data_IF_452839541866
#
_entry.id   IF_452839541866
#
_cell.length_a   1.000
_cell.length_b   1.000
_cell.length_c   1.000
_cell.angle_alpha   90.00
_cell.angle_beta   90.00
_cell.angle_gamma   90.00
#
_symmetry.space_group_name_H-M   'P 1'
#
loop_
_entity.id
_entity.type
_entity.pdbx_description
1 polymer ?
#
# COMPACT_ATOMS: atom_id res chain seq x y z
N UNK A 1 40.70 66.11 -13.01
CA UNK A 1 41.35 65.26 -12.32
C UNK A 1 40.45 63.86 -12.03
N UNK A 2 40.63 62.93 -12.69
CA UNK A 2 40.58 61.29 -12.10
C UNK A 2 39.61 60.46 -11.99
N UNK A 3 38.99 59.46 -12.83
CA UNK A 3 37.61 58.76 -12.33
C UNK A 3 37.79 57.74 -11.54
N UNK A 4 36.75 57.44 -11.08
CA UNK A 4 36.69 55.68 -10.60
C UNK A 4 36.16 55.92 -8.98
N UNK A 5 35.35 55.06 -8.32
CA UNK A 5 35.30 54.22 -8.47
C UNK A 5 33.63 53.66 -7.70
N UNK A 6 33.00 52.72 -8.74
CA UNK A 6 31.58 51.81 -8.61
C UNK A 6 32.09 51.20 -7.18
N UNK A 7 31.11 50.51 -6.84
CA UNK A 7 30.68 49.39 -6.02
C UNK A 7 28.84 49.58 -5.78
N UNK A 8 28.23 49.10 -6.75
CA UNK A 8 26.62 48.53 -6.81
C UNK A 8 27.00 46.71 -6.09
N UNK A 9 26.57 46.20 -5.22
CA UNK A 9 26.48 45.24 -5.14
C UNK A 9 25.60 44.53 -5.44
N UNK A 10 25.75 43.73 -6.78
CA UNK A 10 24.96 42.57 -7.49
C UNK A 10 24.70 41.20 -6.57
N UNK A 11 23.47 40.99 -6.06
CA UNK A 11 23.30 40.20 -5.88
C UNK A 11 23.00 39.16 -6.47
N UNK A 12 23.92 38.27 -7.20
CA UNK A 12 23.74 37.29 -8.00
C UNK A 12 23.06 36.48 -7.39
N UNK A 13 21.23 36.75 -7.48
CA UNK A 13 20.59 35.69 -7.33
C UNK A 13 20.37 33.72 -8.16
N UNK A 14 21.36 33.64 -8.02
CA UNK A 14 21.28 32.49 -8.63
C UNK A 14 20.30 31.72 -9.00
N UNK A 15 19.74 31.17 -10.31
CA UNK A 15 18.49 30.33 -10.15
C UNK A 15 18.98 28.52 -8.75
N UNK A 16 18.37 28.84 -8.16
CA UNK A 16 18.24 27.49 -7.90
C UNK A 16 17.73 26.53 -9.17
N UNK A 17 18.57 25.95 -9.46
CA UNK A 17 18.29 24.32 -10.48
C UNK A 17 17.39 23.70 -9.35
N UNK A 18 16.01 23.37 -9.03
CA UNK A 18 15.11 22.59 -8.53
C UNK A 18 15.19 21.49 -9.72
N UNK A 19 15.82 20.61 -9.08
CA UNK A 19 15.80 19.48 -10.42
C UNK A 19 14.40 19.20 -9.99
N UNK A 20 13.32 19.43 -10.53
CA UNK A 20 11.90 18.96 -11.21
C UNK A 20 12.41 17.37 -11.36
N UNK A 21 12.63 16.28 -10.99
CA UNK A 21 12.77 15.21 -11.83
C UNK A 21 10.85 14.97 -11.89
N UNK A 22 11.09 15.50 -13.67
CA UNK A 22 9.40 14.60 -13.78
C UNK A 22 9.36 13.33 -14.07
N UNK A 23 9.56 12.57 -13.19
CA UNK A 23 8.81 10.91 -13.25
C UNK A 23 7.78 11.01 -14.08
N UNK A 24 7.80 10.28 -15.26
CA UNK A 24 6.66 10.09 -15.91
C UNK A 24 5.63 9.34 -15.49
N UNK A 25 5.29 9.36 -14.62
CA UNK A 25 4.44 8.58 -13.89
C UNK A 25 2.89 9.05 -14.39
N UNK A 26 2.12 8.03 -14.01
CA UNK A 26 0.89 7.92 -14.46
C UNK A 26 -0.06 8.29 -13.43
N UNK A 27 -0.49 9.53 -13.09
CA UNK A 27 -1.02 10.40 -12.39
C UNK A 27 -2.62 9.78 -12.18
N UNK A 28 -3.06 9.35 -11.13
CA UNK A 28 -4.54 8.53 -10.75
C UNK A 28 -4.69 9.80 -9.87
N UNK A 29 -5.91 10.21 -9.93
CA UNK A 29 -7.22 10.46 -8.75
C UNK A 29 -8.17 8.97 -8.69
N UNK A 30 -8.88 9.47 -7.62
CA UNK A 30 -9.99 8.50 -7.23
C UNK A 30 -11.16 8.40 -8.54
N UNK A 31 -11.39 8.82 -9.30
CA UNK A 31 -12.36 8.35 -10.89
C UNK A 31 -11.65 7.71 -11.83
N UNK A 32 -9.84 8.33 -11.96
CA UNK A 32 -9.40 7.29 -12.78
C UNK A 32 -8.78 6.21 -12.06
N UNK A 33 -8.50 6.18 -11.06
CA UNK A 33 -8.17 4.94 -10.64
C UNK A 33 -9.22 3.96 -9.76
N UNK A 34 -10.67 4.23 -10.06
CA UNK A 34 -11.95 3.38 -9.94
C UNK A 34 -11.83 2.56 -10.79
N UNK A 35 -12.20 4.01 -12.76
CA UNK A 35 -11.86 2.86 -13.98
C UNK A 35 -11.05 1.96 -14.52
N UNK A 36 -9.60 2.24 -13.75
CA UNK A 36 -8.58 1.15 -14.02
C UNK A 36 -8.93 -0.22 -13.13
N UNK A 37 -9.45 0.26 -12.19
CA UNK A 37 -10.15 -1.20 -11.11
C UNK A 37 -11.21 -2.05 -12.19
N UNK A 38 -12.02 -0.97 -12.23
CA UNK A 38 -13.48 -1.71 -12.82
C UNK A 38 -13.35 -2.17 -14.43
N UNK A 39 -12.10 -1.66 -14.96
CA UNK A 39 -11.89 -2.40 -16.40
C UNK A 39 -11.00 -3.22 -16.72
N UNK A 40 -10.66 -3.61 -15.62
CA UNK A 40 -9.22 -4.68 -15.76
C UNK A 40 -9.93 -6.02 -14.95
N UNK A 41 -9.46 -7.16 -15.67
CA UNK A 41 -10.28 -8.67 -15.34
C UNK A 41 -9.30 -8.94 -13.56
N UNK A 42 -10.41 -9.32 -12.75
CA UNK A 42 -10.29 -9.95 -11.95
C UNK A 42 -9.07 -10.91 -11.35
N UNK A 43 -8.45 -11.14 -10.93
CA UNK A 43 -7.33 -11.82 -10.45
C UNK A 43 -8.14 -13.12 -9.41
N UNK A 44 -7.73 -14.04 -9.37
CA UNK A 44 -8.48 -15.09 -8.64
C UNK A 44 -7.71 -15.89 -7.65
N UNK A 45 -7.60 -16.40 -6.68
CA UNK A 45 -6.64 -17.31 -5.71
C UNK A 45 -7.08 -19.28 -6.13
N UNK A 46 -6.44 -20.30 -6.50
CA UNK A 46 -6.70 -21.09 -6.66
C UNK A 46 -6.63 -21.39 -5.32
N UNK A 47 -8.13 -22.46 -5.24
CA UNK A 47 -8.56 -23.07 -3.52
C UNK A 47 -8.04 -23.84 -3.05
N UNK A 48 -7.14 -24.37 -3.67
CA UNK A 48 -5.84 -25.53 -2.77
C UNK A 48 -4.43 -25.03 -2.06
N UNK A 49 -4.53 -23.27 -2.67
CA UNK A 49 -3.71 -22.72 -2.36
C UNK A 49 -4.45 -22.01 -1.16
N UNK A 50 -5.16 -21.66 -1.18
CA UNK A 50 -6.33 -20.69 -0.21
C UNK A 50 -6.28 -22.59 1.46
N UNK A 51 -7.27 -23.29 1.31
CA UNK A 51 -7.17 -24.64 1.97
C UNK A 51 -5.53 -24.99 3.13
N UNK A 52 -4.49 -24.82 2.02
CA UNK A 52 -2.95 -25.00 2.92
C UNK A 52 -2.80 -23.62 4.09
N UNK A 53 -3.20 -22.41 3.96
CA UNK A 53 -3.17 -21.31 4.30
C UNK A 53 -4.59 -20.74 5.49
N UNK A 54 -5.29 -21.75 5.52
CA UNK A 54 -6.53 -21.76 6.64
C UNK A 54 -6.13 -21.61 8.16
N UNK A 55 -5.02 -22.00 8.38
CA UNK A 55 -4.36 -21.78 9.85
C UNK A 55 -2.69 -21.17 9.37
N UNK A 56 -2.47 -20.00 10.36
CA UNK A 56 -1.04 -19.55 10.03
C UNK A 56 0.11 -20.65 10.83
N UNK A 57 0.78 -21.71 10.50
CA UNK A 57 1.50 -22.61 11.00
C UNK A 57 2.65 -21.69 11.77
N UNK A 58 2.83 -20.17 12.09
CA UNK A 58 3.81 -19.96 12.66
C UNK A 58 3.18 -18.55 13.47
N UNK A 59 1.96 -18.50 13.97
CA UNK A 59 1.39 -18.12 14.70
C UNK A 59 1.87 -17.35 15.98
N UNK A 60 2.00 -18.18 16.62
CA UNK A 60 2.87 -17.87 18.08
C UNK A 60 4.03 -17.18 17.89
N UNK A 61 5.38 -16.96 16.76
CA UNK A 61 5.85 -16.55 16.37
C UNK A 61 6.01 -15.08 15.83
N UNK A 62 4.42 -15.00 15.41
CA UNK A 62 4.05 -13.85 14.45
C UNK A 62 3.76 -13.00 15.53
N UNK A 63 2.99 -13.62 16.67
CA UNK A 63 2.51 -12.74 17.72
C UNK A 63 3.73 -12.05 18.55
N UNK A 64 4.69 -13.68 18.86
CA UNK A 64 5.93 -12.63 19.22
C UNK A 64 6.44 -12.02 18.99
N UNK A 65 7.19 -11.43 17.46
CA UNK A 65 7.42 -10.64 16.95
C UNK A 65 6.61 -9.19 16.89
N UNK A 66 5.30 -9.00 16.80
CA UNK A 66 4.50 -8.55 16.98
C UNK A 66 4.85 -7.16 18.28
N UNK A 67 4.76 -8.44 19.59
CA UNK A 67 5.01 -7.36 20.96
C UNK A 67 6.56 -6.93 20.88
N UNK A 68 7.70 -7.76 19.70
CA UNK A 68 8.87 -6.71 20.04
C UNK A 68 8.75 -5.61 18.90
N UNK A 69 7.66 -5.41 18.23
CA UNK A 69 7.41 -4.26 17.11
C UNK A 69 8.58 -4.70 15.70
N UNK A 70 8.89 -6.38 15.08
CA UNK A 70 9.71 -6.72 14.44
C UNK A 70 8.33 -7.00 13.44
N UNK A 71 8.38 -6.42 12.13
CA UNK A 71 7.66 -6.46 11.67
C UNK A 71 8.08 -6.88 9.92
N UNK A 72 9.33 -6.62 9.64
CA UNK A 72 10.28 -7.33 8.48
C UNK A 72 11.14 -8.45 9.10
N UNK A 73 10.68 -9.59 8.75
CA UNK A 73 11.36 -10.79 8.79
C UNK A 73 12.37 -10.89 7.68
N UNK A 74 13.18 -12.38 8.11
CA UNK A 74 13.85 -13.28 6.45
C UNK A 74 13.07 -13.51 5.62
N UNK A 75 11.98 -14.10 6.12
CA UNK A 75 11.16 -14.92 5.50
C UNK A 75 10.04 -14.38 4.94
N UNK A 76 9.34 -13.27 5.65
CA UNK A 76 8.00 -12.93 5.51
C UNK A 76 8.02 -11.42 5.85
N UNK A 77 7.19 -10.88 5.70
CA UNK A 77 6.54 -9.38 6.27
C UNK A 77 5.38 -9.58 7.37
N UNK A 78 5.29 -8.88 8.07
CA UNK A 78 3.84 -8.82 8.85
C UNK A 78 3.39 -7.38 9.14
N UNK A 79 1.90 -7.47 8.82
CA UNK A 79 1.59 -6.14 9.57
C UNK A 79 0.10 -6.33 10.62
N UNK A 80 0.30 -5.70 11.56
CA UNK A 80 -0.55 -5.63 12.50
C UNK A 80 -1.67 -4.59 12.18
N UNK A 81 -2.96 -5.19 12.70
CA UNK A 81 -4.22 -3.82 12.81
C UNK A 81 -4.57 -3.68 13.88
N UNK A 82 -5.25 -2.49 14.85
CA UNK A 82 -5.63 -2.28 15.56
C UNK A 82 -7.15 -3.32 16.26
N UNK A 83 -7.32 -3.77 15.74
CA UNK A 83 -8.51 -5.30 15.75
C UNK A 83 -8.09 -6.18 16.51
N UNK A 84 -6.74 -6.61 16.98
CA UNK A 84 -6.10 -7.63 16.65
C UNK A 84 -5.77 -8.82 15.21
N UNK A 85 -6.29 -8.29 14.70
CA UNK A 85 -5.28 -9.15 13.11
C UNK A 85 -4.79 -8.90 12.41
N UNK A 86 -3.86 -9.54 11.87
CA UNK A 86 -2.52 -9.30 10.77
C UNK A 86 -2.79 -9.70 9.46
N UNK A 87 -1.63 -9.61 8.89
CA UNK A 87 -1.08 -10.08 7.97
C UNK A 87 0.35 -10.63 7.70
N UNK A 88 0.08 -11.86 6.72
CA UNK A 88 1.75 -12.44 6.22
C UNK A 88 1.81 -12.35 5.00
N UNK A 89 3.25 -11.74 4.53
CA UNK A 89 3.58 -11.55 3.29
C UNK A 89 5.15 -12.21 3.22
N UNK A 90 4.24 -13.94 2.27
CA UNK A 90 5.75 -14.15 2.30
C UNK A 90 7.02 -14.03 1.36
N UNK A 91 8.19 -14.05 1.61
CA UNK A 91 9.14 -13.20 0.52
C UNK A 91 9.63 -14.01 -0.37
N UNK A 92 9.13 -15.86 -0.68
CA UNK A 92 8.79 -16.86 -1.95
C UNK A 92 8.00 -16.42 -2.90
N UNK A 93 6.62 -16.20 -1.83
CA UNK A 93 5.39 -15.53 -2.47
C UNK A 93 5.18 -14.34 -2.14
N UNK A 94 5.38 -13.03 -3.45
CA UNK A 94 4.94 -11.18 -2.95
C UNK A 94 3.35 -11.49 -3.59
N UNK A 95 2.96 -12.09 -4.15
CA UNK A 95 2.13 -12.48 -4.99
C UNK A 95 0.81 -12.40 -3.96
N UNK A 96 1.09 -12.70 -2.94
CA UNK A 96 -0.62 -13.35 -2.38
C UNK A 96 -0.14 -12.64 -0.85
N UNK A 97 -1.04 -12.29 0.26
CA UNK A 97 -0.70 -11.54 1.18
C UNK A 97 -2.14 -12.82 1.78
N UNK A 98 -1.44 -13.03 3.01
CA UNK A 98 -2.75 -13.61 3.96
C UNK A 98 -3.24 -12.94 5.50
N UNK A 99 -4.27 -13.10 5.41
CA UNK A 99 -5.30 -11.83 6.76
C UNK A 99 -5.56 -13.04 7.34
N UNK A 100 -5.10 -13.22 8.89
CA UNK A 100 -5.38 -13.96 9.74
C UNK A 100 -6.17 -13.39 11.17
N UNK A 101 -7.25 -13.79 11.88
CA UNK A 101 -7.75 -13.33 13.12
C UNK A 101 -6.66 -13.39 14.29
N UNK A 102 -7.12 -12.86 15.47
CA UNK A 102 -6.62 -12.80 16.82
C UNK A 102 -5.58 -14.32 17.21
N UNK A 103 -6.47 -15.68 16.52
CA UNK A 103 -6.63 -16.86 16.45
C UNK A 103 -5.72 -17.66 15.66
N UNK A 104 -4.96 -17.11 14.91
CA UNK A 104 -4.55 -17.31 13.45
C UNK A 104 -5.27 -18.32 12.02
N UNK A 105 -6.49 -17.94 12.16
CA UNK A 105 -7.64 -18.24 11.27
C UNK A 105 -7.46 -17.55 10.14
N UNK A 106 -7.15 -17.85 9.03
CA UNK A 106 -7.56 -17.35 7.99
C UNK A 106 -8.98 -16.48 7.66
N UNK A 107 -9.16 -15.48 7.68
CA UNK A 107 -10.09 -14.27 7.48
C UNK A 107 -10.15 -13.47 5.83
N UNK A 108 -9.11 -13.19 5.58
CA UNK A 108 -8.94 -12.82 4.37
C UNK A 108 -7.76 -13.19 3.48
N UNK A 109 -8.05 -12.67 2.18
CA UNK A 109 -6.69 -13.25 0.81
C UNK A 109 -6.38 -11.96 0.37
N UNK A 110 -5.77 -11.61 0.10
CA UNK A 110 -5.18 -10.58 -1.41
C UNK A 110 -4.08 -11.48 -2.72
N UNK A 111 -4.58 -11.11 -3.66
CA UNK A 111 -4.06 -11.75 -4.78
C UNK A 111 -3.50 -10.57 -5.60
N UNK A 112 -1.95 -10.48 -5.89
CA UNK A 112 -1.42 -9.00 -7.02
C UNK A 112 -1.65 -9.52 -8.05
N UNK A 113 -1.72 -8.38 -8.86
CA UNK A 113 -1.50 -8.45 -10.46
C UNK A 113 0.18 -8.26 -10.93
N UNK A 114 0.99 -7.70 -10.25
CA UNK A 114 1.88 -7.21 -10.06
C UNK A 114 2.92 -7.41 -8.88
N UNK A 115 4.34 -6.76 -9.12
CA UNK A 115 4.81 -6.70 -8.02
C UNK A 115 5.98 -5.20 -8.07
N UNK A 116 5.62 -5.00 -9.54
CA UNK A 116 6.60 -3.06 -9.75
C UNK A 116 5.24 -2.23 -9.41
N UNK A 117 5.36 -1.13 -9.39
CA UNK A 117 4.53 -0.01 -8.77
C UNK A 117 3.84 0.56 -10.59
N UNK A 118 2.65 0.78 -10.85
CA UNK A 118 1.23 0.81 -10.19
C UNK A 118 1.26 -0.74 -10.67
N UNK A 119 0.36 -1.76 -9.35
CA UNK A 119 -0.29 -2.34 -9.46
C UNK A 119 -1.41 -2.81 -8.60
N UNK A 120 -2.00 -3.76 -9.20
CA UNK A 120 -3.66 -3.88 -8.91
C UNK A 120 -3.82 -5.30 -7.86
N UNK A 121 -4.53 -5.23 -6.77
CA UNK A 121 -4.35 -6.20 -5.65
C UNK A 121 -6.11 -6.89 -5.55
N UNK A 122 -6.75 -7.71 -5.10
CA UNK A 122 -7.83 -7.93 -4.89
C UNK A 122 -7.85 -9.01 -3.88
N UNK A 123 -8.64 -8.23 -2.77
CA UNK A 123 -9.19 -8.75 -1.61
C UNK A 123 -10.26 -9.79 -1.66
N UNK A 124 -10.43 -11.05 -0.75
CA UNK A 124 -11.32 -12.48 -1.24
C UNK A 124 -11.53 -12.37 0.29
N UNK A 125 -12.74 -12.46 0.89
CA UNK A 125 -13.01 -13.66 1.98
C UNK A 125 -13.02 -15.07 1.72
N UNK A 126 -13.15 -15.76 2.47
CA UNK A 126 -12.38 -17.18 2.51
C UNK A 126 -13.60 -18.49 1.89
N UNK A 127 -14.83 -18.04 1.38
CA UNK A 127 -15.59 -18.29 0.26
C UNK A 127 -15.54 -17.70 -0.94
N UNK A 128 -14.37 -17.13 -1.42
CA UNK A 128 -14.00 -16.60 -2.54
C UNK A 128 -14.61 -15.25 -2.91
N UNK A 129 -15.29 -14.81 -2.31
CA UNK A 129 -16.61 -13.91 -2.53
C UNK A 129 -15.24 -12.20 -2.22
N UNK A 130 -15.40 -11.38 -3.92
CA UNK A 130 -14.71 -10.12 -3.32
C UNK A 130 -14.95 -9.07 -2.56
N UNK A 131 -14.12 -9.16 -2.14
CA UNK A 131 -14.09 -8.10 -0.75
C UNK A 131 -13.98 -6.38 -1.12
N UNK A 132 -12.73 -6.49 -1.71
CA UNK A 132 -12.56 -4.72 -2.19
C UNK A 132 -11.00 -5.09 -3.19
N UNK A 133 -10.69 -3.93 -4.14
CA UNK A 133 -10.13 -3.90 -5.29
C UNK A 133 -8.94 -3.01 -4.62
N UNK A 134 -7.84 -3.17 -4.58
CA UNK A 134 -7.19 -1.84 -4.26
C UNK A 134 -6.08 -1.34 -5.98
N UNK A 135 -5.95 -0.28 -6.36
CA UNK A 135 -4.90 0.44 -6.89
C UNK A 135 -3.81 0.90 -6.45
N UNK A 136 -2.49 0.09 -6.14
CA UNK A 136 -1.27 0.36 -5.43
C UNK A 136 -0.24 0.91 -6.74
N UNK A 137 -0.26 2.46 -5.86
CA UNK A 137 0.09 3.36 -7.64
C UNK A 137 1.92 3.78 -6.86
N UNK A 138 2.22 3.59 -5.54
CA UNK A 138 3.44 3.86 -5.10
C UNK A 138 3.42 3.31 -3.83
N UNK A 139 4.78 3.20 -3.05
CA UNK A 139 4.69 3.00 -1.44
C UNK A 139 3.67 3.74 -0.39
N UNK A 140 3.17 4.88 -1.02
CA UNK A 140 2.68 5.42 -0.32
C UNK A 140 1.14 6.09 -0.30
N UNK A 141 1.22 5.91 -1.88
CA UNK A 141 -0.31 5.90 -2.16
C UNK A 141 -1.08 4.29 -2.95
N UNK A 142 -2.35 4.55 -2.06
CA UNK A 142 -2.88 3.10 -2.63
C UNK A 142 -4.66 3.62 -2.55
N UNK A 143 -5.68 3.49 -3.91
CA UNK A 143 -6.45 3.58 -4.00
C UNK A 143 -7.33 2.38 -3.71
N UNK A 144 -8.53 1.79 -2.84
CA UNK A 144 -9.10 1.04 -2.16
C UNK A 144 -10.80 1.10 -2.09
N UNK A 145 -11.29 0.66 -3.11
CA UNK A 145 -12.75 0.29 -3.66
C UNK A 145 -13.68 -0.68 -2.72
N UNK A 146 -14.89 -1.04 -3.18
CA UNK A 146 -15.11 -1.94 -3.33
C UNK A 146 -15.67 -2.48 -4.52
N UNK A 147 -16.17 -3.77 -4.41
CA UNK A 147 -16.78 -4.41 -5.74
C UNK A 147 -17.58 -3.46 -6.84
N UNK A 148 -18.73 -2.43 -6.17
CA UNK A 148 -19.71 -1.69 -6.66
C UNK A 148 -18.70 0.08 -7.15
N UNK A 149 -17.37 -0.61 -6.71
CA UNK A 149 -16.56 0.77 -7.02
C UNK A 149 -16.83 2.10 -5.84
N UNK A 150 -17.28 2.33 -4.94
CA UNK A 150 -17.64 2.81 -3.96
C UNK A 150 -15.81 2.82 -3.54
N UNK A 151 -15.39 4.09 -3.09
CA UNK A 151 -14.10 4.61 -2.02
C UNK A 151 -14.15 3.89 -0.39
N UNK A 152 -13.09 3.37 -0.52
CA UNK A 152 -13.38 2.93 0.91
C UNK A 152 -12.01 3.45 1.44
N UNK A 153 -10.75 3.13 1.10
CA UNK A 153 -9.82 4.65 1.29
C UNK A 153 -9.08 4.82 0.16
N UNK A 154 -8.54 6.31 0.60
CA UNK A 154 -7.67 6.60 -0.21
C UNK A 154 -6.16 7.17 0.89
N UNK A 155 -5.22 6.04 0.89
CA UNK A 155 -3.91 6.29 1.15
C UNK A 155 -3.27 6.77 0.68
N UNK A 156 -2.75 8.15 1.40
CA UNK A 156 -1.59 8.41 1.23
C UNK A 156 -0.63 9.25 2.11
N UNK A 157 0.78 8.44 1.99
CA UNK A 157 1.59 8.41 3.32
C UNK A 157 1.18 7.52 4.43
N UNK A 158 1.06 8.40 5.60
CA UNK A 158 0.48 7.58 7.19
C UNK A 158 -1.19 7.68 7.06
N UNK A 159 -1.69 8.28 6.29
CA UNK A 159 -2.97 8.76 6.43
C UNK A 159 -4.02 8.01 5.60
N UNK A 160 -5.56 7.13 5.90
CA UNK A 160 -6.27 7.10 4.68
C UNK A 160 -7.40 7.99 4.53
N UNK A 161 -7.81 8.53 3.77
CA UNK A 161 -9.05 9.85 3.26
C UNK A 161 -9.91 9.18 3.11
N UNK A 162 -11.46 9.24 3.23
CA UNK A 162 -12.65 9.14 2.40
C UNK A 162 -12.77 10.09 1.48
N UNK A 163 -13.83 9.51 0.46
CA UNK A 163 -14.93 10.38 -0.74
C UNK A 163 -14.67 12.01 -0.26
N UNK A 164 -14.95 12.22 1.08
CA UNK A 164 -14.56 13.64 1.11
C UNK A 164 -13.19 14.66 1.49
N UNK A 165 -12.52 13.65 1.97
CA UNK A 165 -11.10 14.04 1.83
C UNK A 165 -10.69 14.00 3.54
N UNK A 166 -11.67 13.38 4.40
CA UNK A 166 -11.48 13.61 5.93
C UNK A 166 -10.59 12.25 6.22
N UNK A 167 -10.06 12.51 7.37
CA UNK A 167 -9.03 11.08 7.81
C UNK A 167 -9.66 10.31 8.45
N UNK A 168 -9.90 8.59 8.32
CA UNK A 168 -10.58 7.93 8.10
C UNK A 168 -9.65 6.72 9.16
N UNK A 169 -8.51 6.76 8.73
CA UNK A 169 -7.63 5.48 9.50
C UNK A 169 -6.15 5.94 9.56
N UNK A 170 -5.05 5.74 10.52
CA UNK A 170 -3.66 6.59 10.02
C UNK A 170 -3.01 4.74 10.38
N UNK A 171 -1.46 5.13 9.30
CA UNK A 171 -0.58 3.47 9.59
C UNK A 171 0.59 4.09 9.91
N UNK A 172 1.38 3.44 10.96
CA UNK A 172 3.09 3.61 11.23
C UNK A 172 3.34 2.72 10.04
N UNK A 173 4.48 3.05 9.52
CA UNK A 173 5.91 2.10 8.83
C UNK A 173 6.94 1.84 9.90
N UNK A 174 6.87 0.75 10.65
CA UNK A 174 7.98 0.25 11.13
C UNK A 174 9.44 0.30 10.26
N UNK A 175 10.45 0.69 10.77
CA UNK A 175 11.88 1.10 10.12
C UNK A 175 12.72 0.13 10.51
#
# INVERSE_FOLDING_TARGET
>A
MKKFLLTILLIITLPCYAETFLTGGVNYNVDTARQELQNSPVEKLPQELVSQNLLDKDYEKNIGYALQGNVSLQDRALAFFSDSTYAVLYNEDKLHVWYYDKNGKLIYMEVRDGLSFPYKSYKYSIDGTLVNMGLRVSKEETFIYNPQGKLIAHWLGTNAYDEGGNVIMTRKYIR
#
